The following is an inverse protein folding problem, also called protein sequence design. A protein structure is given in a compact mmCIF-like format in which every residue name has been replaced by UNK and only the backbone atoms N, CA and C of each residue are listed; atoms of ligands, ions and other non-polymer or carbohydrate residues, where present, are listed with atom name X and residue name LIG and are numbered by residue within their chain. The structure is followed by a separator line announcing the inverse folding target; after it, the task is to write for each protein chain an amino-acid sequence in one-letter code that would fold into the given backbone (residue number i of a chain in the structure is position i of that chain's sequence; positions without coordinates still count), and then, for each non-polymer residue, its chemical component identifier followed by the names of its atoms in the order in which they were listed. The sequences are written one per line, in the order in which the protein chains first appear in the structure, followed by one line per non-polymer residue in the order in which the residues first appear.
data_IF_325081362674
#
_entry.id   IF_325081362674
#
_cell.length_a   1.000
_cell.length_b   1.000
_cell.length_c   1.000
_cell.angle_alpha   90.00
_cell.angle_beta   90.00
_cell.angle_gamma   90.00
#
_symmetry.space_group_name_H-M   'P 1'
#
loop_
_entity.id
_entity.type
_entity.pdbx_description
1 polymer ?
#
# COMPACT_ATOMS: atom_id res chain seq x y z
N UNK A 1 12.12 9.80 20.80
CA UNK A 1 13.17 8.88 20.90
C UNK A 1 12.45 7.64 20.81
N UNK A 2 11.95 7.04 21.86
CA UNK A 2 11.53 5.55 22.07
C UNK A 2 10.03 5.28 21.25
N UNK A 3 9.29 5.87 20.91
CA UNK A 3 8.06 6.16 19.95
C UNK A 3 9.07 6.18 18.92
N UNK A 4 9.70 6.25 18.35
CA UNK A 4 10.36 6.81 16.61
C UNK A 4 11.09 5.23 16.49
N UNK A 5 12.30 4.94 17.50
CA UNK A 5 12.35 3.45 17.62
C UNK A 5 11.31 2.35 17.39
N UNK A 6 10.19 2.32 18.53
CA UNK A 6 9.34 1.43 18.10
C UNK A 6 8.96 1.53 16.84
N UNK A 7 8.37 2.44 16.01
CA UNK A 7 7.79 2.98 14.33
C UNK A 7 8.58 2.47 13.89
N UNK A 8 10.02 2.60 13.39
CA UNK A 8 10.81 2.10 12.66
C UNK A 8 11.18 0.15 12.74
N UNK A 9 11.10 -0.57 13.90
CA UNK A 9 10.89 -1.27 14.52
C UNK A 9 9.90 -2.44 14.03
N UNK A 10 8.83 -1.32 13.62
CA UNK A 10 7.30 -2.06 13.79
C UNK A 10 7.56 -1.90 11.78
N UNK A 11 8.04 -0.62 11.26
CA UNK A 11 8.09 -0.94 9.81
C UNK A 11 8.77 -1.62 9.68
N UNK A 12 10.01 -2.10 9.81
CA UNK A 12 11.11 -3.28 9.57
C UNK A 12 10.33 -4.61 9.44
N UNK A 13 9.80 -4.69 10.65
CA UNK A 13 8.90 -6.22 11.03
C UNK A 13 7.79 -6.30 9.42
N UNK A 14 7.06 -4.98 9.05
CA UNK A 14 5.92 -5.38 8.62
C UNK A 14 6.47 -5.74 7.19
N UNK A 15 7.79 -4.32 6.61
CA UNK A 15 8.71 -4.65 5.85
C UNK A 15 8.76 -5.96 4.89
N UNK A 16 9.47 -6.69 6.15
CA UNK A 16 9.92 -7.89 5.99
C UNK A 16 8.51 -9.24 5.98
N UNK A 17 7.60 -9.28 6.81
CA UNK A 17 6.89 -9.72 6.44
C UNK A 17 5.53 -10.17 5.51
N UNK A 18 5.71 -8.89 4.83
CA UNK A 18 5.22 -8.92 3.30
C UNK A 18 5.78 -9.00 2.46
N UNK A 19 6.89 -9.17 2.05
CA UNK A 19 8.10 -9.20 1.19
C UNK A 19 8.20 -10.76 1.04
N UNK A 20 8.12 -11.54 2.67
CA UNK A 20 8.59 -12.86 2.87
C UNK A 20 7.16 -13.45 2.24
N UNK A 21 5.89 -12.74 3.14
CA UNK A 21 4.52 -13.49 2.74
C UNK A 21 4.59 -13.29 0.75
N UNK A 22 5.01 -12.60 -0.13
CA UNK A 22 4.46 -12.15 -1.38
C UNK A 22 5.85 -13.31 -1.97
N UNK A 23 7.13 -13.71 -1.61
CA UNK A 23 7.89 -14.33 -2.07
C UNK A 23 7.50 -15.71 -1.78
N UNK A 24 6.76 -15.95 -0.87
CA UNK A 24 6.28 -17.88 -0.62
C UNK A 24 4.77 -17.65 -1.41
N UNK A 25 3.88 -16.98 -1.71
CA UNK A 25 2.96 -16.36 -2.15
C UNK A 25 3.45 -17.08 -4.17
N UNK A 26 4.47 -16.17 -4.46
CA UNK A 26 4.74 -16.00 -5.86
C UNK A 26 5.46 -17.71 -6.17
N UNK A 27 6.47 -17.74 -5.23
CA UNK A 27 7.15 -19.68 -5.59
C UNK A 27 5.68 -20.12 -5.55
N UNK A 28 4.92 -20.90 -4.71
CA UNK A 28 3.55 -21.18 -4.86
C UNK A 28 2.37 -21.02 -6.14
N UNK A 29 2.39 -19.98 -6.48
CA UNK A 29 1.59 -20.06 -7.90
C UNK A 29 2.50 -19.93 -8.87
N UNK A 30 3.40 -19.56 -8.71
CA UNK A 30 4.30 -19.61 -10.22
C UNK A 30 5.24 -21.34 -10.47
N UNK A 31 5.21 -21.78 -8.93
CA UNK A 31 5.79 -22.99 -9.03
C UNK A 31 5.45 -24.59 -8.97
N UNK A 32 4.49 -24.45 -8.05
CA UNK A 32 3.59 -25.56 -7.47
C UNK A 32 2.15 -25.48 -8.68
N UNK A 33 1.75 -24.89 -8.30
CA UNK A 33 0.58 -24.31 -8.90
C UNK A 33 0.54 -23.77 -10.69
N UNK A 34 0.97 -23.31 -10.94
CA UNK A 34 1.81 -22.62 -12.56
C UNK A 34 0.40 -22.67 -13.13
N UNK A 35 -0.02 -21.30 -12.77
CA UNK A 35 -0.99 -20.76 -12.65
C UNK A 35 -1.22 -19.23 -13.08
N UNK A 36 0.64 -18.95 -12.56
CA UNK A 36 1.08 -17.87 -12.80
C UNK A 36 2.54 -17.21 -13.47
N UNK A 37 2.63 -16.55 -13.95
CA UNK A 37 4.15 -16.13 -14.71
C UNK A 37 4.79 -15.19 -13.49
N UNK A 38 6.07 -15.46 -13.48
CA UNK A 38 6.94 -15.03 -12.82
C UNK A 38 7.23 -13.21 -13.10
N UNK A 39 6.79 -13.14 -14.28
CA UNK A 39 6.44 -11.50 -14.67
C UNK A 39 5.45 -10.58 -13.92
N UNK A 40 4.42 -11.51 -13.16
CA UNK A 40 2.97 -11.28 -12.76
C UNK A 40 3.36 -10.88 -11.23
N UNK A 41 4.33 -11.07 -10.64
CA UNK A 41 4.66 -11.19 -9.08
C UNK A 41 5.92 -10.24 -9.16
N UNK A 42 5.91 -8.65 -9.47
CA UNK A 42 7.04 -7.90 -9.65
C UNK A 42 7.08 -7.19 -7.70
N UNK A 43 8.24 -6.54 -7.70
CA UNK A 43 8.92 -6.68 -6.31
C UNK A 43 7.59 -5.55 -5.39
N UNK A 44 7.03 -5.82 -4.31
CA UNK A 44 6.10 -5.42 -3.22
C UNK A 44 6.42 -4.03 -3.54
N UNK A 45 8.21 -3.84 -2.73
CA UNK A 45 8.46 -2.70 -2.96
C UNK A 45 9.55 -2.10 -3.38
N UNK A 46 9.35 -0.50 -3.74
CA UNK A 46 10.41 -0.16 -5.07
C UNK A 46 11.42 0.15 -4.19
N UNK A 47 12.67 0.96 -4.40
CA UNK A 47 13.58 1.12 -4.27
C UNK A 47 14.15 1.96 -3.13
N UNK A 48 14.89 1.80 -1.75
CA UNK A 48 15.05 2.49 -0.36
C UNK A 48 15.25 3.89 -0.79
N UNK A 49 16.73 4.07 -1.82
CA UNK A 49 16.91 4.92 -2.19
C UNK A 49 16.10 6.06 -2.65
N UNK A 50 15.30 6.11 -2.69
CA UNK A 50 13.91 7.02 -3.28
C UNK A 50 13.33 7.20 -2.41
N UNK A 51 13.37 7.02 -1.08
CA UNK A 51 12.23 6.99 0.07
C UNK A 51 13.30 8.25 1.03
N UNK A 52 13.40 9.77 0.19
CA UNK A 52 14.05 10.28 0.68
C UNK A 52 13.00 11.24 1.23
N UNK A 53 11.59 11.73 0.75
CA UNK A 53 10.63 12.24 1.24
C UNK A 53 9.29 11.67 1.42
N UNK A 54 8.43 11.57 2.81
CA UNK A 54 7.19 11.38 2.86
C UNK A 54 6.60 10.83 1.37
N UNK A 55 6.39 11.54 0.58
CA UNK A 55 5.77 11.64 -0.92
C UNK A 55 6.65 10.52 -1.61
N UNK A 56 7.24 10.53 -1.42
CA UNK A 56 8.39 9.00 -2.18
C UNK A 56 8.14 7.83 -1.42
N UNK A 57 8.44 7.78 0.16
CA UNK A 57 8.23 6.88 0.92
C UNK A 57 6.74 6.45 0.51
N UNK A 58 5.54 6.88 0.58
CA UNK A 58 4.24 6.47 0.38
C UNK A 58 4.00 5.74 -1.22
N UNK A 59 4.87 6.85 -2.18
CA UNK A 59 3.98 6.61 -3.24
C UNK A 59 5.11 5.96 -4.08
N UNK A 60 5.92 5.50 -3.97
CA UNK A 60 7.23 4.73 -4.48
C UNK A 60 7.99 4.03 -4.30
N UNK A 61 8.07 3.65 -2.72
CA UNK A 61 8.99 2.42 -1.82
C UNK A 61 7.79 1.76 -1.48
N UNK A 62 6.84 2.37 -0.70
CA UNK A 62 6.05 1.07 0.27
C UNK A 62 5.24 0.31 -0.50
N UNK A 63 4.84 -0.53 0.01
CA UNK A 63 3.84 -1.31 -0.62
C UNK A 63 3.01 -1.26 -1.58
N UNK A 64 3.30 -1.33 -3.11
CA UNK A 64 2.26 -0.69 -4.14
C UNK A 64 0.55 -1.41 -4.54
N UNK A 65 0.83 -2.75 -3.99
CA UNK A 65 -0.28 -3.71 -4.00
C UNK A 65 -1.59 -3.05 -4.05
N UNK A 66 -1.86 -2.50 -2.94
CA UNK A 66 -3.57 -1.65 -2.67
C UNK A 66 -3.45 -0.36 -3.30
N UNK A 67 -2.71 0.49 -3.62
CA UNK A 67 -2.52 1.45 -4.30
C UNK A 67 -3.89 1.85 -5.52
N UNK A 68 -3.23 1.08 -6.59
CA UNK A 68 -4.31 0.86 -7.55
C UNK A 68 -6.00 0.82 -6.94
N UNK A 69 -6.52 -0.36 -6.81
CA UNK A 69 -7.52 -0.44 -6.00
C UNK A 69 -7.95 0.68 -5.47
N UNK A 70 -7.14 1.49 -4.37
CA UNK A 70 -7.84 2.35 -3.50
C UNK A 70 -7.97 3.99 -4.27
N UNK A 71 -6.97 4.18 -5.32
CA UNK A 71 -6.99 4.98 -6.27
C UNK A 71 -8.16 5.53 -7.29
N UNK A 72 -8.57 3.81 -7.46
CA UNK A 72 -9.57 3.73 -8.31
C UNK A 72 -10.93 4.32 -7.09
N UNK A 73 -11.03 3.59 -6.53
CA UNK A 73 -11.93 4.35 -5.40
C UNK A 73 -12.16 5.82 -5.49
N UNK A 74 -11.09 6.66 -5.58
CA UNK A 74 -10.44 7.90 -5.27
C UNK A 74 -11.01 8.35 -6.61
N UNK A 75 -10.62 7.93 -7.82
CA UNK A 75 -10.82 8.40 -8.79
C UNK A 75 -12.71 8.60 -8.93
N UNK A 76 -13.56 7.26 -8.34
CA UNK A 76 -15.22 7.02 -8.77
C UNK A 76 -15.73 8.45 -7.83
N UNK A 77 -15.38 8.80 -6.67
CA UNK A 77 -15.57 9.53 -5.58
C UNK A 77 -15.14 10.89 -5.93
N UNK A 78 -14.03 11.23 -6.42
CA UNK A 78 -13.94 12.57 -6.69
C UNK A 78 -14.50 13.14 -8.23
N UNK A 79 -14.08 12.36 -9.07
CA UNK A 79 -14.78 12.49 -10.56
C UNK A 79 -16.15 12.39 -10.53
N UNK A 80 -17.00 11.77 -10.15
CA UNK A 80 -18.10 10.87 -10.32
C UNK A 80 -19.16 11.76 -9.02
N UNK A 81 -18.86 11.60 -7.82
CA UNK A 81 -19.54 12.18 -6.94
C UNK A 81 -19.47 13.56 -6.19
N UNK A 82 -18.06 14.10 -6.50
CA UNK A 82 -17.77 15.56 -5.80
C UNK A 82 -17.84 16.21 -7.30
N UNK A 83 -17.55 15.48 -9.17
CA UNK A 83 -17.38 16.22 -10.26
C UNK A 83 -16.23 17.41 -10.03
N UNK A 84 -15.25 16.95 -9.48
CA UNK A 84 -13.72 17.74 -9.27
C UNK A 84 -13.45 17.51 -11.13
N UNK A 85 -12.85 18.71 -11.27
CA UNK A 85 -11.91 18.44 -12.61
C UNK A 85 -10.73 17.65 -12.57
N UNK A 86 -10.60 16.90 -13.39
CA UNK A 86 -9.57 15.59 -13.35
C UNK A 86 -8.03 16.60 -13.40
N UNK A 87 -7.26 16.34 -12.68
CA UNK A 87 -6.02 16.85 -12.37
C UNK A 87 -5.79 17.88 -11.73
N UNK A 88 -7.06 18.47 -11.21
CA UNK A 88 -7.42 19.69 -9.88
C UNK A 88 -6.61 19.39 -8.75
N UNK A 89 -5.79 20.83 -8.12
CA UNK A 89 -5.82 20.34 -6.67
C UNK A 89 -6.79 19.65 -6.01
N UNK A 90 -7.88 19.88 -6.23
CA UNK A 90 -9.33 19.09 -5.46
C UNK A 90 -9.26 17.88 -5.54
N UNK A 91 -8.98 17.22 -7.11
CA UNK A 91 -8.87 15.88 -7.26
C UNK A 91 -8.12 15.39 -6.77
N UNK A 92 -6.45 15.88 -6.76
CA UNK A 92 -5.50 14.90 -6.34
C UNK A 92 -5.55 14.92 -4.58
N UNK A 93 -5.94 16.05 -4.02
CA UNK A 93 -5.96 16.45 -2.71
C UNK A 93 -7.27 14.69 -2.29
N UNK A 94 -8.21 14.75 -2.83
CA UNK A 94 -9.31 13.78 -2.92
C UNK A 94 -8.98 12.17 -2.59
N UNK A 95 -8.15 11.89 -3.66
CA UNK A 95 -7.65 10.98 -4.28
C UNK A 95 -6.77 10.27 -2.70
N UNK A 96 -5.80 11.73 -2.34
CA UNK A 96 -4.89 10.79 -1.87
C UNK A 96 -5.60 10.81 0.07
N UNK A 97 -6.39 11.88 0.08
CA UNK A 97 -7.16 11.12 1.72
C UNK A 97 -7.82 10.14 1.63
N UNK A 98 -8.56 9.48 0.53
CA UNK A 98 -9.38 8.75 -0.09
C UNK A 98 -8.40 6.86 -0.05
N UNK A 99 -7.59 7.17 -0.42
CA UNK A 99 -6.76 6.42 -0.22
C UNK A 99 -5.87 6.06 1.27
N UNK A 100 -5.45 7.35 1.75
CA UNK A 100 -5.41 7.37 3.24
C UNK A 100 -6.44 5.87 4.70
N UNK A 101 -7.54 6.75 4.07
CA UNK A 101 -8.58 6.69 4.82
C UNK A 101 -9.05 5.03 4.45
N UNK A 102 -9.49 4.73 3.22
CA UNK A 102 -9.36 2.85 2.76
C UNK A 102 -8.46 2.65 3.58
N UNK A 103 -7.30 2.89 3.10
CA UNK A 103 -5.77 2.04 4.03
C UNK A 103 -6.01 1.81 5.45
N UNK A 104 -6.30 2.92 6.24
CA UNK A 104 -6.33 3.45 7.65
C UNK A 104 -7.52 2.05 8.07
N UNK A 105 -8.92 2.52 7.24
CA UNK A 105 -9.61 0.74 7.74
C UNK A 105 -9.33 -0.42 7.65
N UNK A 106 -8.45 -0.74 6.92
CA UNK A 106 -8.11 -1.86 6.54
C UNK A 106 -7.28 -2.44 7.56
N UNK A 107 -5.87 -1.41 8.17
CA UNK A 107 -5.81 -1.56 9.07
C UNK A 107 -6.42 -1.48 10.62
N UNK A 108 -7.23 -0.80 10.54
CA UNK A 108 -8.04 -0.83 11.69
C UNK A 108 -8.59 -2.07 11.88
N UNK A 109 -9.41 -2.60 10.66
CA UNK A 109 -10.25 -4.11 10.69
C UNK A 109 -9.23 -5.39 10.95
N UNK A 110 -7.99 -4.99 10.30
CA UNK A 110 -7.18 -6.26 10.83
C UNK A 110 -6.99 -6.30 12.40
N UNK A 111 -6.63 -4.94 12.77
CA UNK A 111 -5.98 -4.57 14.50
C UNK A 111 -7.35 -5.71 15.38
N UNK A 112 -8.36 -5.11 14.78
CA UNK A 112 -9.46 -5.63 15.59
C UNK A 112 -9.80 -7.07 15.59
N UNK A 113 -9.26 -7.70 14.51
CA UNK A 113 -9.28 -8.55 13.83
C UNK A 113 -8.19 -9.59 14.86
N UNK A 114 -7.22 -9.17 14.98
CA UNK A 114 -6.26 -9.85 16.01
C UNK A 114 -6.20 -9.74 17.39
N UNK A 115 -7.13 -8.98 18.06
CA UNK A 115 -7.46 -9.04 19.02
C UNK A 115 -7.12 -7.52 19.82
N UNK A 116 -6.13 -6.73 18.89
CA UNK A 116 -5.40 -5.44 19.75
C UNK A 116 -6.52 -4.67 20.59
N UNK A 117 -7.46 -5.12 21.30
CA UNK A 117 -8.18 -3.83 22.13
C UNK A 117 -7.80 -2.82 22.84
#
# INVERSE_FOLDING_TARGET
IIRSIWACLWACGAYITLDAAHAILSVFFVTALRTDDPQHWPPLFGSLSKAYTIRHFWGRFWHRTSVRPFMNFGELISRRLLCFAPDSEADKLCLVFTVFILSGIAHAAAAWRLGDK
#
